data_IF_120848731127
#
_entry.id   IF_120848731127
#
_cell.length_a   1.000
_cell.length_b   1.000
_cell.length_c   1.000
_cell.angle_alpha   90.00
_cell.angle_beta   90.00
_cell.angle_gamma   90.00
#
_symmetry.space_group_name_H-M   'P 1'
#
loop_
_entity.id
_entity.type
_entity.pdbx_description
1 polymer ?
#
# COMPACT_ATOMS: atom_id res chain seq x y z
N UNK A 1 -2.76 -23.89 0.93
CA UNK A 1 -1.78 -22.64 1.74
C UNK A 1 -1.88 -21.41 2.06
N UNK A 2 -2.90 -21.12 1.20
CA UNK A 2 -3.46 -19.47 1.07
C UNK A 2 -4.86 -19.85 1.68
N UNK A 3 -5.80 -20.88 2.15
CA UNK A 3 -7.04 -21.24 2.50
C UNK A 3 -6.42 -21.17 4.15
N UNK A 4 -5.83 -22.35 4.97
CA UNK A 4 -5.05 -22.34 5.59
C UNK A 4 -4.18 -20.77 6.34
N UNK A 5 -4.05 -19.96 5.61
CA UNK A 5 -3.14 -18.64 6.04
C UNK A 5 -4.76 -18.14 6.40
N UNK A 6 -5.76 -17.90 5.41
CA UNK A 6 -7.28 -17.15 5.61
C UNK A 6 -7.47 -17.85 7.15
N UNK A 7 -7.43 -19.17 7.23
CA UNK A 7 -8.43 -19.94 8.60
C UNK A 7 -7.45 -19.71 9.82
N UNK A 8 -6.67 -19.19 9.77
CA UNK A 8 -5.56 -19.05 10.90
C UNK A 8 -4.83 -20.21 11.07
N UNK A 9 -4.65 -20.80 10.39
CA UNK A 9 -4.54 -22.59 10.79
C UNK A 9 -2.68 -22.69 11.90
N UNK A 10 -3.22 -23.52 12.59
CA UNK A 10 -2.40 -23.39 13.83
C UNK A 10 -1.20 -24.19 14.00
N UNK A 11 -0.95 -24.82 12.80
CA UNK A 11 -0.16 -25.80 12.35
C UNK A 11 1.09 -25.01 11.29
N UNK A 12 0.41 -24.29 10.95
CA UNK A 12 1.31 -23.26 10.24
C UNK A 12 2.22 -22.60 10.97
N UNK A 13 1.47 -21.92 11.91
CA UNK A 13 1.41 -20.50 13.00
C UNK A 13 2.96 -21.76 13.86
N UNK A 14 2.58 -22.70 14.38
CA UNK A 14 3.59 -23.30 15.10
C UNK A 14 5.11 -23.93 14.01
N UNK A 15 4.88 -23.66 12.82
CA UNK A 15 5.93 -24.13 11.98
C UNK A 15 6.28 -22.51 11.76
N UNK A 16 6.23 -21.51 12.36
CA UNK A 16 6.24 -20.49 12.15
C UNK A 16 6.14 -19.82 11.03
N UNK A 17 5.24 -19.93 10.25
CA UNK A 17 4.50 -19.35 9.17
C UNK A 17 3.52 -18.41 9.88
N UNK A 18 3.47 -17.03 8.44
CA UNK A 18 2.66 -15.91 9.21
C UNK A 18 1.46 -16.38 8.67
N UNK A 19 0.46 -16.33 9.41
CA UNK A 19 -1.16 -16.45 9.22
C UNK A 19 -2.65 -15.41 9.69
N UNK A 20 -3.19 -15.49 9.20
CA UNK A 20 -4.42 -14.59 9.90
C UNK A 20 -4.71 -14.46 11.57
N UNK A 21 -4.30 -13.86 12.30
CA UNK A 21 -4.45 -13.77 13.48
C UNK A 21 -5.77 -13.19 14.22
N UNK A 22 -6.79 -12.35 13.06
CA UNK A 22 -7.66 -11.23 13.30
C UNK A 22 -8.71 -12.46 14.05
N UNK A 23 -9.20 -11.30 15.17
CA UNK A 23 -10.46 -11.57 15.92
C UNK A 23 -11.79 -11.18 15.52
N UNK A 24 -12.83 -10.79 16.07
CA UNK A 24 -14.08 -10.61 16.01
C UNK A 24 -14.18 -9.11 15.22
N UNK A 25 -13.30 -8.27 16.21
CA UNK A 25 -13.13 -6.54 16.07
C UNK A 25 -12.68 -6.38 14.92
N UNK A 26 -11.50 -6.65 13.97
CA UNK A 26 -10.81 -6.88 13.43
C UNK A 26 -11.27 -6.81 11.76
N UNK A 27 -11.19 -5.81 10.86
CA UNK A 27 -10.91 -5.63 9.73
C UNK A 27 -9.81 -6.20 8.93
N UNK A 28 -10.66 -7.25 7.90
CA UNK A 28 -9.88 -8.41 6.86
C UNK A 28 -9.55 -7.44 5.21
N UNK A 29 -8.87 -7.56 4.42
CA UNK A 29 -8.63 -6.84 3.46
C UNK A 29 -7.51 -7.95 2.72
N UNK A 30 -7.96 -8.47 1.70
CA UNK A 30 -7.63 -9.87 0.76
C UNK A 30 -7.99 -9.32 -0.33
N UNK A 31 -6.40 -9.62 -1.55
CA UNK A 31 -6.39 -9.02 -2.62
C UNK A 31 -5.59 -9.89 -3.27
N UNK A 32 -6.43 -10.99 -3.93
CA UNK A 32 -5.77 -11.74 -5.29
C UNK A 32 -5.72 -11.35 -6.43
N UNK A 33 -4.93 -11.52 -7.16
CA UNK A 33 -4.26 -11.41 -8.73
C UNK A 33 -3.67 -12.46 -9.32
N UNK A 34 -4.22 -13.12 -10.65
CA UNK A 34 -3.07 -14.11 -11.53
C UNK A 34 -4.48 -14.09 -12.47
N UNK A 35 -3.90 -15.05 -13.04
CA UNK A 35 -5.14 -15.95 -13.57
C UNK A 35 -6.69 -16.60 -13.08
N UNK A 36 -7.29 -16.93 -14.05
CA UNK A 36 -9.02 -17.42 -13.36
C UNK A 36 -9.42 -18.15 -14.59
N UNK A 37 -10.18 -19.10 -14.72
CA UNK A 37 -11.33 -19.76 -15.33
C UNK A 37 -12.67 -19.99 -14.68
N UNK A 38 -13.53 -20.67 -15.70
CA UNK A 38 -14.60 -20.95 -14.58
C UNK A 38 -14.82 -21.12 -13.63
N UNK A 39 -14.88 -20.83 -11.80
CA UNK A 39 -15.48 -21.70 -10.54
C UNK A 39 -13.95 -21.20 -9.95
N UNK A 40 -12.62 -20.92 -10.54
CA UNK A 40 -11.34 -21.52 -10.47
C UNK A 40 -10.54 -20.00 -10.42
N UNK A 41 -9.17 -19.98 -9.25
CA UNK A 41 -8.55 -18.95 -9.41
C UNK A 41 -6.96 -19.63 -9.31
N UNK A 42 -5.93 -19.63 -10.29
CA UNK A 42 -4.79 -20.25 -10.27
C UNK A 42 -3.99 -19.78 -9.38
N UNK A 43 -3.08 -20.40 -9.31
CA UNK A 43 -1.81 -20.82 -8.05
C UNK A 43 -0.97 -21.52 -9.02
N UNK A 44 0.62 -21.07 -9.33
CA UNK A 44 1.40 -21.49 -9.80
C UNK A 44 1.86 -22.99 -10.09
N UNK A 45 1.19 -23.87 -9.22
CA UNK A 45 1.12 -25.50 -9.33
C UNK A 45 -0.14 -25.70 -8.64
N UNK A 46 -1.20 -25.17 -8.41
CA UNK A 46 -2.67 -25.70 -8.01
C UNK A 46 -3.58 -24.71 -8.27
N UNK A 47 -4.44 -25.33 -8.50
CA UNK A 47 -5.95 -24.22 -8.29
C UNK A 47 -6.81 -24.41 -6.94
N UNK A 48 -7.67 -23.00 -7.22
CA UNK A 48 -8.36 -22.55 -5.78
C UNK A 48 -9.81 -22.70 -6.48
N UNK A 49 -10.80 -23.88 -6.26
CA UNK A 49 -12.11 -23.74 -6.57
C UNK A 49 -12.95 -22.66 -5.41
N UNK A 50 -13.64 -22.51 -6.45
CA UNK A 50 -14.77 -21.13 -5.83
C UNK A 50 -15.32 -21.62 -4.45
N UNK A 51 -15.89 -22.94 -4.21
CA UNK A 51 -16.05 -23.62 -3.34
C UNK A 51 -15.40 -23.81 -2.13
N UNK A 52 -14.49 -23.99 -2.50
CA UNK A 52 -12.77 -24.53 -1.29
C UNK A 52 -12.64 -22.97 -0.60
N UNK A 53 -13.12 -21.73 -1.40
CA UNK A 53 -12.72 -20.63 -0.82
C UNK A 53 -13.95 -20.12 -0.20
N UNK A 54 -14.92 -20.12 -0.59
CA UNK A 54 -16.30 -20.26 -0.04
C UNK A 54 -16.76 -20.47 1.03
N UNK A 55 -16.54 -22.04 1.36
CA UNK A 55 -16.17 -22.84 2.99
C UNK A 55 -15.13 -22.33 4.12
N UNK A 56 -14.30 -22.52 3.27
CA UNK A 56 -12.89 -21.37 4.47
C UNK A 56 -13.47 -19.86 4.35
N UNK A 57 -14.15 -18.81 3.91
CA UNK A 57 -15.10 -17.89 4.29
C UNK A 57 -15.94 -17.98 5.02
N UNK A 58 -17.05 -19.42 4.92
CA UNK A 58 -18.10 -19.33 5.94
C UNK A 58 -17.11 -19.95 7.08
N UNK A 59 -16.15 -20.57 7.18
CA UNK A 59 -15.79 -20.79 8.71
C UNK A 59 -15.02 -19.92 9.25
N UNK A 60 -14.70 -19.06 8.77
CA UNK A 60 -13.94 -17.81 9.21
C UNK A 60 -14.75 -17.06 9.82
N UNK A 61 -15.86 -16.80 9.24
CA UNK A 61 -17.52 -15.86 9.61
C UNK A 61 -17.64 -16.82 11.24
N UNK A 62 -18.21 -18.16 11.09
CA UNK A 62 -18.17 -18.75 11.87
C UNK A 62 -17.89 -18.49 12.75
N UNK A 63 -16.61 -18.67 13.24
CA UNK A 63 -15.29 -18.74 13.95
C UNK A 63 -15.03 -17.08 14.20
N UNK A 64 -15.68 -16.14 14.00
CA UNK A 64 -15.90 -14.75 14.31
C UNK A 64 -14.21 -14.22 14.29
N UNK A 65 -13.78 -14.64 12.67
CA UNK A 65 -12.26 -14.36 12.40
C UNK A 65 -12.23 -12.26 11.90
N UNK A 66 -13.04 -12.17 12.07
CA UNK A 66 -13.40 -10.60 11.65
C UNK A 66 -14.87 -10.07 11.77
N UNK A 67 -14.69 -9.15 12.33
CA UNK A 67 -16.13 -8.00 11.81
C UNK A 67 -16.47 -7.43 10.41
N UNK A 68 -15.97 -6.86 9.18
CA UNK A 68 -15.78 -7.36 8.50
C UNK A 68 -14.38 -7.42 7.25
N UNK A 69 -15.05 -7.99 6.13
CA UNK A 69 -14.05 -8.74 5.00
C UNK A 69 -14.27 -7.96 3.87
N UNK A 70 -13.19 -7.77 3.18
CA UNK A 70 -13.29 -7.22 1.88
C UNK A 70 -12.28 -8.16 1.04
N UNK A 71 -13.04 -8.39 -0.28
CA UNK A 71 -11.89 -9.53 -1.00
C UNK A 71 -11.77 -8.82 -2.19
N UNK A 72 -10.56 -8.50 -2.94
CA UNK A 72 -10.38 -7.87 -4.76
C UNK A 72 -10.22 -9.31 -5.22
N UNK A 73 -10.83 -9.74 -6.25
CA UNK A 73 -10.16 -10.25 -6.82
C UNK A 73 -9.77 -10.02 -8.63
N UNK A 74 -8.45 -10.20 -8.85
CA UNK A 74 -8.11 -10.02 -10.46
C UNK A 74 -8.37 -11.44 -10.69
N UNK A 75 -9.00 -11.78 -12.23
CA UNK A 75 -8.62 -12.77 -12.65
C UNK A 75 -9.53 -12.52 -14.09
N UNK A 76 -9.21 -13.51 -14.87
CA UNK A 76 -10.19 -13.80 -15.93
C UNK A 76 -11.55 -15.16 -15.27
N UNK A 77 -12.38 -14.57 -15.96
CA UNK A 77 -13.90 -15.19 -15.36
C UNK A 77 -14.05 -15.04 -13.76
N UNK A 78 -13.17 -13.93 -13.22
CA UNK A 78 -13.22 -13.82 -11.44
C UNK A 78 -14.81 -13.50 -10.57
N UNK A 79 -15.38 -13.23 -11.60
CA UNK A 79 -17.26 -13.23 -11.32
C UNK A 79 -17.76 -14.60 -10.65
N UNK A 80 -17.42 -15.49 -10.86
CA UNK A 80 -17.65 -17.08 -11.09
C UNK A 80 -17.34 -17.03 -9.92
N UNK A 81 -16.33 -16.28 -9.09
CA UNK A 81 -16.23 -16.70 -7.62
C UNK A 81 -16.98 -16.80 -6.62
N UNK A 82 -17.75 -15.67 -6.78
CA UNK A 82 -18.70 -15.13 -6.29
C UNK A 82 -19.97 -14.92 -6.53
N UNK A 83 -20.39 -15.26 -7.82
CA UNK A 83 -21.47 -15.30 -8.65
C UNK A 83 -22.57 -16.16 -7.77
N UNK A 84 -24.03 -15.72 -7.41
CA UNK A 84 -24.92 -16.71 -6.67
C UNK A 84 -24.45 -17.75 -5.44
N UNK A 85 -23.04 -17.57 -5.26
CA UNK A 85 -22.73 -18.17 -4.28
C UNK A 85 -21.98 -18.12 -2.89
N UNK A 86 -21.69 -16.27 -2.81
CA UNK A 86 -21.55 -15.57 -1.69
C UNK A 86 -22.57 -15.01 -0.96
N UNK A 87 -22.69 -15.29 0.33
CA UNK A 87 -23.94 -14.79 1.09
C UNK A 87 -23.96 -13.53 1.10
N UNK A 88 -25.17 -12.43 1.75
CA UNK A 88 -24.98 -11.12 2.26
C UNK A 88 -24.85 -11.03 3.47
N UNK A 89 -24.86 -11.74 4.28
CA UNK A 89 -25.45 -12.03 5.55
C UNK A 89 -23.72 -12.47 6.22
N UNK A 90 -22.82 -12.82 5.75
CA UNK A 90 -21.15 -12.91 6.57
C UNK A 90 -20.51 -11.84 6.79
N UNK A 91 -21.09 -10.79 6.17
CA UNK A 91 -20.45 -9.46 6.16
C UNK A 91 -19.09 -9.22 5.45
N UNK A 92 -18.98 -9.84 4.45
CA UNK A 92 -18.30 -10.06 3.36
C UNK A 92 -18.37 -9.35 1.98
N UNK A 93 -17.93 -8.64 1.72
CA UNK A 93 -18.11 -7.47 0.68
C UNK A 93 -17.03 -7.86 -0.59
N UNK A 94 -17.19 -8.10 -2.05
CA UNK A 94 -16.42 -8.53 -2.69
C UNK A 94 -16.32 -7.98 -4.08
N UNK A 95 -15.71 -7.40 -4.67
CA UNK A 95 -14.99 -7.05 -6.03
C UNK A 95 -14.43 -7.80 -7.14
N UNK A 96 -15.04 -8.21 -8.38
CA UNK A 96 -13.68 -9.02 -9.12
C UNK A 96 -13.73 -8.01 -10.65
N UNK A 97 -12.63 -8.19 -11.30
CA UNK A 97 -12.35 -7.97 -12.41
C UNK A 97 -13.15 -8.07 -13.51
N UNK A 98 -13.68 -9.27 -13.46
CA UNK A 98 -14.62 -9.48 -14.60
C UNK A 98 -15.72 -10.24 -14.48
N UNK A 99 -16.86 -10.24 -15.26
CA UNK A 99 -18.30 -10.84 -15.22
C UNK A 99 -17.98 -12.40 -15.02
N UNK A 100 -18.53 -13.18 -15.14
CA UNK A 100 -18.48 -14.89 -15.02
C UNK A 100 -18.16 -15.35 -16.49
N UNK A 101 -18.06 -15.05 -17.01
CA UNK A 101 -18.60 -15.99 -18.42
C UNK A 101 -17.54 -14.83 -19.13
N UNK A 102 -16.39 -13.96 -18.50
CA UNK A 102 -15.55 -13.14 -19.29
C UNK A 102 -14.35 -13.08 -18.77
N UNK A 103 -13.34 -12.77 -19.62
CA UNK A 103 -11.42 -12.69 -19.61
C UNK A 103 -11.48 -11.15 -18.80
N UNK A 104 -10.20 -11.00 -17.61
CA UNK A 104 -9.71 -9.60 -17.55
C UNK A 104 -8.80 -8.95 -18.26
N UNK A 105 -8.52 -7.67 -17.99
CA UNK A 105 -7.67 -7.05 -18.86
C UNK A 105 -6.57 -6.64 -18.23
N UNK A 106 -5.59 -6.52 -18.90
CA UNK A 106 -3.80 -6.03 -18.94
C UNK A 106 -3.57 -4.81 -19.30
N UNK A 107 -2.75 -4.37 -18.89
CA UNK A 107 -2.15 -2.99 -19.22
C UNK A 107 -0.67 -2.73 -19.14
N UNK A 108 0.13 -1.20 -19.29
CA UNK A 108 1.40 -0.65 -19.35
C UNK A 108 2.38 -2.31 -20.33
N UNK A 109 2.15 -2.10 -21.27
CA UNK A 109 3.29 -2.90 -21.86
C UNK A 109 4.45 -2.74 -22.11
N UNK A 110 5.33 -3.27 -22.12
CA UNK A 110 6.44 -2.59 -21.62
C UNK A 110 8.00 -3.53 -22.70
N UNK A 111 8.17 -2.89 -23.84
CA UNK A 111 8.79 -3.40 -24.61
C UNK A 111 10.61 -3.98 -24.20
N UNK A 112 10.76 -3.55 -23.42
CA UNK A 112 12.52 -4.00 -22.91
C UNK A 112 12.27 -5.42 -22.21
N UNK A 113 11.10 -5.56 -21.34
CA UNK A 113 10.93 -7.39 -21.39
C UNK A 113 9.69 -7.80 -21.97
N UNK A 114 9.44 -7.11 -23.35
CA UNK A 114 8.31 -7.98 -23.92
C UNK A 114 7.40 -7.98 -23.36
N UNK A 115 6.58 -7.38 -22.33
CA UNK A 115 5.64 -8.00 -21.84
C UNK A 115 4.98 -6.98 -20.75
N UNK A 116 3.46 -7.19 -20.34
CA UNK A 116 2.74 -6.66 -20.30
C UNK A 116 2.97 -6.35 -18.14
N UNK A 117 3.25 -4.90 -17.76
CA UNK A 117 4.26 -5.15 -16.16
C UNK A 117 2.37 -4.81 -15.26
N UNK A 118 1.16 -4.53 -15.55
CA UNK A 118 0.18 -4.28 -15.49
C UNK A 118 -0.96 -5.03 -15.52
N UNK A 119 -2.16 -4.70 -14.80
CA UNK A 119 -3.64 -5.46 -14.82
C UNK A 119 -4.71 -3.85 -14.66
N UNK A 120 -5.66 -4.34 -15.91
CA UNK A 120 -5.99 -2.67 -15.59
C UNK A 120 -6.81 -2.48 -14.29
N UNK A 121 -7.76 -3.43 -14.04
CA UNK A 121 -8.72 -3.24 -12.82
C UNK A 121 -7.57 -3.35 -11.52
N UNK A 122 -6.49 -3.74 -11.21
CA UNK A 122 -5.87 -3.85 -10.30
C UNK A 122 -5.21 -2.53 -10.17
N UNK A 123 -4.33 -2.15 -11.15
CA UNK A 123 -3.99 -0.39 -11.57
C UNK A 123 -5.17 0.50 -10.97
N UNK A 124 -5.87 0.59 -11.38
CA UNK A 124 -7.06 0.73 -11.16
C UNK A 124 -7.29 1.51 -10.16
N UNK A 125 -7.32 0.72 -9.28
CA UNK A 125 -7.43 0.58 -7.97
C UNK A 125 -6.80 0.79 -6.90
N UNK A 126 -5.41 0.59 -7.52
CA UNK A 126 -4.65 1.02 -6.53
C UNK A 126 -4.04 2.33 -6.27
N UNK A 127 -4.10 3.27 -8.36
CA UNK A 127 -3.36 4.69 -8.18
C UNK A 127 -4.79 5.59 -7.85
N UNK A 128 -5.86 4.80 -7.96
CA UNK A 128 -7.41 5.41 -7.15
C UNK A 128 -7.07 5.44 -5.57
N UNK A 129 -6.54 4.32 -4.77
CA UNK A 129 -6.36 4.48 -3.66
C UNK A 129 -5.04 5.43 -3.51
N UNK A 130 -4.16 5.70 -4.37
CA UNK A 130 -2.82 6.80 -3.92
C UNK A 130 -3.42 8.07 -4.06
N UNK A 131 -4.31 8.53 -4.67
CA UNK A 131 -5.16 9.60 -4.61
C UNK A 131 -6.42 9.73 -3.90
N UNK A 132 -6.82 8.94 -3.33
CA UNK A 132 -8.15 9.08 -2.43
C UNK A 132 -8.15 9.69 -0.71
N UNK A 133 -9.10 10.44 -0.21
CA UNK A 133 -9.18 10.95 1.06
C UNK A 133 -9.53 9.81 1.72
N UNK A 134 -9.60 10.16 3.19
CA UNK A 134 -9.78 9.14 4.54
C UNK A 134 -11.43 8.82 3.93
N UNK A 135 -12.40 9.99 3.99
CA UNK A 135 -13.73 9.45 3.28
C UNK A 135 -14.00 8.63 2.16
N UNK A 136 -13.13 8.46 1.29
CA UNK A 136 -13.10 7.63 -0.16
C UNK A 136 -13.66 6.42 0.40
N UNK A 137 -15.53 5.92 -0.16
CA UNK A 137 -15.66 5.06 -0.11
C UNK A 137 -15.26 3.79 -0.73
N UNK A 138 -15.30 2.51 -0.60
CA UNK A 138 -15.22 1.29 -1.75
C UNK A 138 -16.39 1.46 -2.89
N UNK A 139 -17.20 2.06 -2.85
CA UNK A 139 -18.43 2.49 -3.73
C UNK A 139 -17.68 3.40 -4.90
N UNK A 140 -17.08 4.64 -4.51
CA UNK A 140 -16.60 5.37 -5.09
C UNK A 140 -15.50 4.65 -5.78
N UNK A 141 -14.51 3.90 -5.18
CA UNK A 141 -13.57 3.11 -5.94
C UNK A 141 -14.03 2.41 -6.67
N UNK A 142 -15.10 1.95 -6.86
CA UNK A 142 -15.93 0.85 -7.52
C UNK A 142 -16.47 1.51 -8.79
N UNK A 143 -16.95 2.70 -8.76
CA UNK A 143 -17.38 3.59 -9.77
C UNK A 143 -15.74 3.97 -10.53
N UNK A 144 -15.11 4.05 -9.85
CA UNK A 144 -14.06 4.38 -10.28
C UNK A 144 -13.49 3.47 -11.24
N UNK A 145 -13.52 2.06 -10.64
CA UNK A 145 -12.66 0.58 -11.37
C UNK A 145 -13.74 0.82 -12.57
N UNK A 146 -15.11 0.95 -12.69
CA UNK A 146 -16.04 0.47 -13.81
C UNK A 146 -15.56 1.59 -14.65
N UNK A 147 -15.20 2.46 -14.68
CA UNK A 147 -14.95 3.44 -15.68
C UNK A 147 -14.11 3.63 -16.15
N UNK A 148 -12.96 3.23 -15.51
CA UNK A 148 -11.81 3.02 -16.16
C UNK A 148 -10.95 1.73 -16.58
N UNK A 149 -12.05 0.71 -16.39
CA UNK A 149 -11.30 -0.86 -16.94
C UNK A 149 -13.12 -1.07 -17.67
N UNK A 150 -12.73 -0.72 -19.18
CA UNK A 150 -13.19 -0.29 -20.37
C UNK A 150 -13.60 -2.04 -21.18
N UNK A 151 -12.44 -2.61 -20.71
CA UNK A 151 -12.07 -4.09 -21.73
C UNK A 151 -12.70 -5.36 -20.80
N UNK A 152 -12.91 -5.06 -19.31
CA UNK A 152 -13.83 -6.06 -18.44
C UNK A 152 -14.62 -5.36 -17.70
N UNK A 153 -15.71 -5.88 -17.50
CA UNK A 153 -17.19 -5.14 -16.78
C UNK A 153 -16.74 -6.24 -15.06
N UNK A 154 -16.24 -5.08 -14.06
CA UNK A 154 -16.01 -5.07 -12.94
C UNK A 154 -17.60 -4.89 -12.45
N UNK A 155 -17.26 -6.67 -11.35
CA UNK A 155 -18.48 -6.98 -10.66
C UNK A 155 -18.40 -6.84 -9.01
N UNK A 156 -19.71 -6.53 -8.50
CA UNK A 156 -19.70 -6.08 -6.80
C UNK A 156 -21.02 -7.41 -6.36
N UNK A 157 -20.21 -8.09 -5.14
CA UNK A 157 -21.11 -9.17 -4.13
C UNK A 157 -20.97 -9.47 -2.72
N UNK A 158 -22.06 -9.98 -2.27
CA UNK A 158 -22.05 -10.08 -0.56
C UNK A 158 -22.50 -8.98 -0.21
N UNK A 159 -22.15 -8.49 1.23
CA UNK A 159 -23.01 -7.33 1.80
C UNK A 159 -22.69 -6.13 1.39
N UNK A 160 -23.23 -5.86 0.50
CA UNK A 160 -23.03 -4.49 -0.43
C UNK A 160 -23.36 -3.10 0.47
N UNK A 161 -23.92 -3.49 2.18
CA UNK A 161 -23.63 -2.54 2.70
C UNK A 161 -22.15 -1.55 3.12
N UNK A 162 -21.32 -2.78 3.01
CA UNK A 162 -19.62 -2.40 3.12
C UNK A 162 -19.28 -1.63 2.05
N UNK A 163 -19.37 -1.56 0.69
CA UNK A 163 -19.11 -0.81 -0.09
C UNK A 163 -19.20 0.69 -0.05
N UNK A 164 -20.38 1.28 1.05
CA UNK A 164 -20.05 2.66 1.72
C UNK A 164 -19.33 3.02 3.09
N UNK A 165 -18.53 2.19 3.13
CA UNK A 165 -17.43 2.37 4.12
C UNK A 165 -16.44 2.57 3.30
N UNK A 166 -15.47 3.53 3.85
CA UNK A 166 -14.13 4.09 3.89
C UNK A 166 -13.29 3.13 3.30
N UNK A 167 -12.80 3.59 2.39
CA UNK A 167 -11.31 2.46 1.98
C UNK A 167 -10.36 2.38 3.11
N UNK A 168 -9.95 3.11 3.94
CA UNK A 168 -8.85 3.74 5.00
C UNK A 168 -9.57 2.92 6.03
N UNK A 169 -9.99 2.33 6.16
CA UNK A 169 -10.92 1.30 7.49
C UNK A 169 -10.07 -0.27 7.17
N UNK A 170 -9.73 -0.39 6.01
CA UNK A 170 -9.29 -1.37 5.58
C UNK A 170 -7.65 -1.40 4.86
N UNK A 171 -7.57 -0.26 4.48
CA UNK A 171 -6.24 -0.13 3.81
C UNK A 171 -5.14 1.30 4.45
N UNK A 172 -5.97 1.49 5.85
CA UNK A 172 -4.77 2.49 6.78
C UNK A 172 -5.51 3.47 6.07
N UNK A 173 -5.23 4.75 7.09
CA UNK A 173 -5.56 6.06 6.91
C UNK A 173 -4.51 6.87 5.72
N UNK A 174 -4.63 7.65 4.98
CA UNK A 174 -4.12 8.29 4.10
C UNK A 174 -3.75 9.04 4.83
N UNK A 175 -3.20 9.56 5.81
CA UNK A 175 -2.11 10.63 6.17
C UNK A 175 -1.28 11.43 5.09
N UNK A 176 -1.48 12.74 5.35
CA UNK A 176 -0.42 13.97 4.53
C UNK A 176 0.89 13.38 5.09
N UNK A 177 1.23 12.80 6.04
CA UNK A 177 2.58 12.05 6.30
C UNK A 177 2.39 10.32 6.88
N UNK A 178 3.15 9.46 5.59
CA UNK A 178 3.00 8.31 6.76
C UNK A 178 4.12 7.68 6.61
N UNK A 179 4.68 7.40 7.64
CA UNK A 179 5.73 6.24 7.89
C UNK A 179 5.96 5.35 7.33
N UNK A 180 5.47 5.46 6.09
CA UNK A 180 5.44 3.50 5.30
C UNK A 180 6.14 2.52 6.03
N UNK A 181 5.34 1.59 6.38
CA UNK A 181 6.50 0.52 6.49
C UNK A 181 6.67 -0.18 4.81
N UNK A 182 7.50 0.65 4.46
CA UNK A 182 7.87 -0.01 3.32
C UNK A 182 8.74 -1.33 3.00
N UNK A 183 7.94 -2.21 2.79
CA UNK A 183 8.67 -3.45 2.18
C UNK A 183 9.47 -3.26 0.51
N UNK A 184 10.83 -3.37 1.19
CA UNK A 184 11.34 -3.25 -0.05
C UNK A 184 12.19 -4.43 -0.70
N UNK A 185 11.52 -4.60 -1.91
CA UNK A 185 12.26 -6.03 -2.39
C UNK A 185 13.86 -5.14 -3.08
N UNK A 186 14.63 -5.40 -3.34
CA UNK A 186 15.82 -5.28 -4.12
C UNK A 186 15.79 -6.96 -4.82
N UNK A 187 16.35 -6.42 -6.43
CA UNK A 187 16.50 -7.46 -7.51
C UNK A 187 18.19 -7.37 -7.53
N UNK A 188 18.99 -8.78 -7.44
CA UNK A 188 20.07 -9.17 -7.95
C UNK A 188 19.63 -9.72 -9.54
N UNK A 189 20.36 -8.99 -10.69
CA UNK A 189 20.29 -9.36 -11.58
C UNK A 189 21.16 -10.72 -12.19
N UNK A 190 20.48 -11.66 -12.49
CA UNK A 190 21.43 -12.79 -13.02
C UNK A 190 21.25 -12.64 -14.94
N UNK A 191 22.21 -12.61 -15.09
CA UNK A 191 22.79 -12.39 -16.74
C UNK A 191 22.05 -13.73 -17.62
N UNK A 192 20.98 -13.85 -18.50
CA UNK A 192 20.61 -14.88 -18.84
C UNK A 192 20.08 -13.94 -20.79
N UNK A 193 21.18 -15.16 -21.51
CA UNK A 193 21.43 -14.69 -22.86
C UNK A 193 19.83 -14.61 -23.86
N UNK A 194 19.96 -13.69 -24.63
CA UNK A 194 19.15 -13.36 -25.96
C UNK A 194 18.61 -14.51 -26.23
N UNK A 195 17.68 -14.87 -27.02
CA UNK A 195 16.54 -15.81 -27.77
C UNK A 195 15.56 -14.65 -28.83
N UNK A 196 16.18 -13.85 -29.85
CA UNK A 196 15.11 -13.18 -30.93
C UNK A 196 14.02 -13.71 -31.16
N UNK A 197 12.89 -13.48 -31.86
CA UNK A 197 11.98 -13.69 -32.20
C UNK A 197 10.43 -12.26 -32.98
N UNK A 198 11.12 -11.78 -33.71
CA UNK A 198 10.38 -10.55 -34.30
C UNK A 198 9.22 -10.66 -34.97
N UNK A 199 8.74 -9.53 -34.99
CA UNK A 199 7.58 -9.12 -35.26
C UNK A 199 7.13 -7.59 -35.13
N UNK A 200 7.00 -6.92 -36.66
CA UNK A 200 6.93 -5.66 -36.73
C UNK A 200 5.94 -4.99 -36.45
N UNK A 201 6.40 -3.72 -35.55
CA UNK A 201 5.37 -2.57 -35.39
C UNK A 201 6.19 -1.38 -35.35
N UNK A 202 5.39 -0.38 -35.57
CA UNK A 202 5.65 0.87 -36.07
C UNK A 202 6.83 1.93 -35.65
N UNK A 203 7.34 2.46 -35.70
CA UNK A 203 8.52 3.56 -35.21
C UNK A 203 7.68 4.55 -34.73
N UNK A 204 7.05 4.47 -32.85
CA UNK A 204 6.75 5.78 -32.45
C UNK A 204 7.90 6.56 -31.90
N UNK A 205 8.35 7.47 -31.92
CA UNK A 205 9.29 8.49 -31.50
C UNK A 205 8.83 8.56 -30.44
N UNK A 206 10.53 8.43 -29.28
CA UNK A 206 10.01 8.27 -27.84
C UNK A 206 9.50 9.73 -27.73
N UNK A 207 8.70 9.83 -26.56
CA UNK A 207 8.22 10.78 -25.78
C UNK A 207 9.91 11.33 -24.93
N UNK A 208 10.15 12.26 -24.73
CA UNK A 208 11.49 12.68 -23.91
C UNK A 208 10.85 12.64 -22.99
N UNK A 209 12.18 11.91 -21.85
CA UNK A 209 11.96 11.89 -20.02
C UNK A 209 10.85 13.37 -20.17
N UNK A 210 9.71 12.62 -19.28
CA UNK A 210 8.73 13.77 -18.22
C UNK A 210 9.31 14.16 -17.17
N UNK A 211 10.70 14.70 -17.50
CA UNK A 211 10.55 15.53 -16.61
C UNK A 211 9.82 16.00 -15.64
N UNK A 212 9.22 15.53 -14.42
CA UNK A 212 8.27 16.53 -13.37
C UNK A 212 9.35 17.71 -12.96
N UNK A 213 9.08 18.37 -13.81
CA UNK A 213 9.01 19.98 -13.06
C UNK A 213 7.64 20.42 -12.97
N UNK A 214 7.66 21.38 -11.57
CA UNK A 214 6.92 22.14 -11.12
C UNK A 214 5.79 21.95 -9.67
N UNK A 215 6.60 21.75 -8.32
CA UNK A 215 6.08 22.05 -7.59
C UNK A 215 6.63 23.30 -7.34
N UNK A 216 6.29 24.50 -7.08
CA UNK A 216 6.67 25.85 -6.80
C UNK A 216 7.81 25.88 -5.58
N UNK A 217 8.97 26.66 -6.22
CA UNK A 217 9.79 26.65 -5.54
C UNK A 217 9.58 27.69 -4.58
N UNK A 218 9.55 27.33 -2.73
CA UNK A 218 9.79 28.40 -1.65
C UNK A 218 10.95 28.10 -1.62
N UNK A 219 12.07 29.70 -1.84
CA UNK A 219 14.15 28.46 -2.09
C UNK A 219 14.21 28.46 -0.43
N UNK A 220 15.34 27.54 -0.41
CA UNK A 220 15.82 27.37 0.79
C UNK A 220 17.15 27.22 0.04
N UNK A 221 18.60 27.82 0.40
CA UNK A 221 20.14 27.78 -0.43
C UNK A 221 20.23 26.34 -0.29
N UNK A 222 20.91 26.27 -1.55
CA UNK A 222 22.06 25.97 -1.79
C UNK A 222 21.97 23.75 -2.13
N UNK A 223 21.53 23.14 -1.48
CA UNK A 223 21.73 21.72 -1.14
C UNK A 223 20.42 20.97 -2.01
N UNK A 224 20.40 19.97 -2.79
CA UNK A 224 19.55 19.10 -3.48
C UNK A 224 18.77 18.72 -2.13
N UNK A 225 17.26 18.78 -2.41
CA UNK A 225 16.77 18.30 -1.19
C UNK A 225 16.73 16.06 -1.24
N UNK A 226 17.25 16.01 -2.19
CA UNK A 226 17.59 14.42 -2.15
C UNK A 226 19.35 14.01 -2.72
N UNK A 227 19.60 13.06 -2.66
CA UNK A 227 20.84 12.07 -3.12
C UNK A 227 20.92 11.00 -3.50
N UNK A 228 21.34 10.59 -4.68
CA UNK A 228 21.36 9.68 -5.43
C UNK A 228 22.15 8.47 -4.19
N UNK A 229 21.24 7.35 -3.64
CA UNK A 229 22.33 6.36 -3.34
C UNK A 229 22.27 4.87 -3.94
N UNK A 230 23.11 3.76 -4.32
CA UNK A 230 22.80 2.67 -4.67
C UNK A 230 21.86 1.97 -4.18
N UNK A 231 20.73 1.27 -4.28
CA UNK A 231 19.64 0.36 -3.78
C UNK A 231 20.13 -1.03 -3.39
N UNK A 232 21.55 -1.36 -3.26
CA UNK A 232 22.18 -2.39 -2.44
C UNK A 232 22.49 -1.95 -0.94
N UNK A 233 22.69 -0.63 -1.03
CA UNK A 233 23.04 0.24 0.45
C UNK A 233 22.25 0.43 1.25
N UNK A 234 20.63 0.44 0.91
CA UNK A 234 19.60 0.45 1.41
C UNK A 234 19.89 -0.13 3.01
N UNK A 235 19.04 -0.22 4.12
CA UNK A 235 18.91 -0.75 5.33
C UNK A 235 18.06 -0.29 5.54
N UNK A 236 17.18 -1.44 6.70
CA UNK A 236 16.00 -1.19 7.34
C UNK A 236 16.60 -0.03 8.69
N UNK A 237 15.45 1.03 8.88
CA UNK A 237 15.73 1.91 9.18
C UNK A 237 16.52 2.91 8.49
N UNK A 238 16.98 3.15 7.29
CA UNK A 238 16.93 3.92 6.83
C UNK A 238 16.07 4.95 5.61
N UNK A 239 16.19 5.57 4.73
CA UNK A 239 15.14 6.49 4.30
C UNK A 239 15.17 6.07 2.34
N UNK A 240 14.34 6.44 2.01
CA UNK A 240 14.13 6.23 0.49
C UNK A 240 13.21 7.23 0.18
N UNK A 241 13.37 8.06 -1.11
CA UNK A 241 12.18 8.67 -1.83
C UNK A 241 11.07 7.50 -2.94
N UNK A 242 10.38 7.47 -2.22
CA UNK A 242 9.08 6.59 -3.34
C UNK A 242 8.49 7.14 -3.61
N UNK A 243 7.85 7.29 -4.75
CA UNK A 243 6.79 8.86 -5.88
C UNK A 243 6.86 9.89 -5.27
N UNK A 244 8.21 10.39 -5.30
CA UNK A 244 8.41 11.74 -5.21
C UNK A 244 8.33 11.81 -3.30
N UNK A 245 8.02 11.42 -2.68
CA UNK A 245 7.65 11.52 -1.13
C UNK A 245 8.89 10.49 -0.64
N UNK A 246 9.22 11.19 0.80
CA UNK A 246 10.23 10.66 1.40
C UNK A 246 9.49 9.26 2.71
N UNK A 247 10.39 8.16 2.33
CA UNK A 247 9.78 7.08 3.20
C UNK A 247 10.76 6.90 4.16
N UNK A 248 10.44 5.94 5.10
CA UNK A 248 11.35 5.20 6.32
C UNK A 248 11.32 3.93 5.90
N UNK A 249 11.83 2.92 5.80
CA UNK A 249 12.56 2.11 5.64
C UNK A 249 12.08 1.41 6.88
N UNK A 250 11.35 -0.23 6.72
CA UNK A 250 10.83 -0.89 7.72
C UNK A 250 11.10 -2.19 8.01
N UNK A 251 11.21 -2.09 6.92
CA UNK A 251 11.26 -3.59 6.32
C UNK A 251 12.04 -4.00 4.92
N UNK A 252 13.10 -4.97 4.82
CA UNK A 252 13.39 -5.18 3.53
C UNK A 252 13.26 -6.69 3.20
N UNK A 253 13.06 -6.94 1.75
CA UNK A 253 13.35 -8.22 1.20
C UNK A 253 14.24 -8.20 0.49
N UNK A 254 14.64 -9.57 0.19
CA UNK A 254 15.14 -10.05 -1.48
C UNK A 254 14.77 -10.24 -2.61
N UNK A 255 14.43 -10.43 -3.90
CA UNK A 255 13.45 -11.52 -4.66
C UNK A 255 14.81 -11.75 -5.41
N UNK A 256 14.68 -13.37 -5.52
CA UNK A 256 15.51 -13.69 -6.65
C UNK A 256 14.71 -14.17 -8.86
N UNK A 257 15.08 -14.22 -9.21
CA UNK A 257 14.26 -14.33 -10.26
C UNK A 257 13.91 -16.07 -10.40
N UNK A 258 13.13 -16.04 -10.47
CA UNK A 258 12.17 -17.33 -11.02
C UNK A 258 11.50 -16.97 -12.58
N UNK A 259 11.41 -17.92 -13.30
CA UNK A 259 10.93 -17.71 -14.80
C UNK A 259 9.61 -17.26 -14.04
N UNK A 260 8.69 -17.49 -13.48
CA UNK A 260 7.41 -17.31 -13.07
C UNK A 260 7.68 -16.01 -11.90
N UNK A 261 7.63 -14.76 -11.76
CA UNK A 261 7.29 -13.70 -10.70
C UNK A 261 7.16 -13.04 -10.93
N UNK A 262 5.47 -12.49 -10.47
CA UNK A 262 5.18 -11.35 -10.49
C UNK A 262 5.15 -11.29 -9.03
N UNK A 263 5.75 -10.22 -9.28
CA UNK A 263 6.34 -8.99 -7.80
C UNK A 263 4.98 -8.04 -7.81
N UNK A 264 3.85 -7.83 -7.25
CA UNK A 264 2.64 -6.75 -7.59
C UNK A 264 3.32 -5.99 -6.24
N UNK A 265 3.51 -4.44 -6.83
CA UNK A 265 3.74 -2.96 -6.43
C UNK A 265 4.29 -3.24 -4.82
N UNK A 266 5.55 -3.73 -4.50
CA UNK A 266 6.61 -3.00 -3.83
C UNK A 266 7.43 -2.15 -5.44
N UNK A 267 7.88 -1.21 -4.53
CA UNK A 267 9.12 -0.35 -5.55
C UNK A 267 10.17 -1.23 -5.43
N UNK A 268 10.12 -1.73 -7.04
CA UNK A 268 11.13 -2.72 -7.38
C UNK A 268 12.14 -2.10 -8.04
N UNK A 269 13.46 -1.86 -6.62
CA UNK A 269 14.38 -1.06 -7.51
C UNK A 269 15.60 -2.38 -8.02
N UNK A 270 16.19 -2.43 -9.24
CA UNK A 270 17.31 -3.42 -9.52
C UNK A 270 18.03 -3.42 -8.50
N UNK A 271 18.98 -4.14 -7.82
CA UNK A 271 19.97 -3.72 -6.70
C UNK A 271 21.21 -2.84 -7.05
N UNK A 272 21.36 -3.00 -8.37
CA UNK A 272 22.82 -1.78 -8.91
C UNK A 272 22.19 -0.58 -8.92
N UNK A 273 20.77 -0.45 -9.42
CA UNK A 273 20.23 1.08 -9.67
C UNK A 273 20.64 1.98 -8.27
N UNK A 274 20.44 3.08 -8.62
CA UNK A 274 21.06 4.39 -7.87
C UNK A 274 19.19 4.54 -7.52
N UNK A 275 18.80 5.24 -6.74
CA UNK A 275 17.46 5.46 -5.86
C UNK A 275 17.91 6.68 -4.99
N UNK A 276 16.85 7.55 -5.47
CA UNK A 276 17.18 8.87 -4.07
C UNK A 276 17.05 9.04 -2.70
N UNK A 277 17.15 9.19 -2.08
CA UNK A 277 17.49 9.27 -0.50
C UNK A 277 17.41 10.83 -0.39
N UNK A 278 16.05 10.80 0.26
CA UNK A 278 15.64 12.06 1.57
C UNK A 278 17.20 12.63 2.05
N UNK A 279 17.11 14.34 2.02
CA UNK A 279 18.08 14.82 3.04
C UNK A 279 17.39 15.03 4.19
N UNK A 280 17.18 14.07 5.44
CA UNK A 280 16.27 13.99 6.71
C UNK A 280 16.86 14.95 7.72
N UNK A 281 16.42 16.30 7.77
CA UNK A 281 17.04 16.94 9.24
C UNK A 281 15.96 16.60 10.43
N UNK A 282 16.45 16.47 11.65
CA UNK A 282 15.99 16.25 12.88
C UNK A 282 15.86 17.73 13.37
N UNK A 283 14.84 17.91 14.27
CA UNK A 283 14.84 19.38 15.82
C UNK A 283 13.80 18.94 16.54
N UNK A 284 14.61 19.19 17.61
CA UNK A 284 13.81 19.32 19.08
C UNK A 284 13.17 20.73 19.29
N UNK A 285 12.04 20.50 19.25
CA UNK A 285 11.17 21.89 19.95
C UNK A 285 10.98 21.64 21.31
N UNK A 286 10.70 22.51 21.89
CA UNK A 286 9.34 22.42 23.49
C UNK A 286 8.14 22.73 23.26
N UNK A 287 7.32 21.70 23.42
CA UNK A 287 6.13 21.78 23.56
C UNK A 287 5.38 23.51 24.09
N UNK A 288 5.03 24.32 23.86
CA UNK A 288 4.60 25.24 24.55
C UNK A 288 2.58 24.68 24.35
N UNK A 289 2.04 24.84 23.73
CA UNK A 289 0.40 25.29 23.69
C UNK A 289 -0.07 23.69 22.21
N UNK A 290 -0.93 22.88 23.04
CA UNK A 290 -2.21 22.56 21.72
C UNK A 290 -3.32 23.03 21.89
N UNK A 291 -3.44 23.49 20.49
CA UNK A 291 -4.86 24.55 19.85
C UNK A 291 -6.09 23.41 20.25
N UNK A 292 -7.10 23.92 20.09
CA UNK A 292 -8.67 23.07 20.45
C UNK A 292 -8.63 22.06 18.97
N UNK A 293 -8.12 22.62 17.49
CA UNK A 293 -8.26 22.25 16.27
C UNK A 293 -7.11 21.09 16.29
N UNK A 294 -5.95 21.05 17.14
CA UNK A 294 -5.22 19.95 17.13
C UNK A 294 -3.67 20.93 16.54
N UNK A 295 -3.58 21.81 16.42
CA UNK A 295 -2.18 22.42 16.39
C UNK A 295 -1.34 22.82 17.30
N UNK A 296 -0.27 22.77 17.29
CA UNK A 296 0.53 22.67 18.16
C UNK A 296 1.43 23.91 18.09
N UNK A 297 1.75 24.57 18.84
CA UNK A 297 2.61 25.72 19.30
C UNK A 297 3.92 25.57 19.60
N UNK A 298 5.49 25.32 19.18
CA UNK A 298 6.49 24.55 18.97
C UNK A 298 7.58 25.69 19.11
N UNK A 299 8.49 25.51 20.50
CA UNK A 299 9.84 26.90 20.69
C UNK A 299 11.07 25.68 20.27
N UNK A 300 11.99 26.83 19.68
CA UNK A 300 13.16 25.93 19.84
C UNK A 300 14.08 26.63 20.52
N UNK A 301 15.68 26.24 20.89
CA UNK A 301 16.13 27.12 21.78
C UNK A 301 16.65 28.06 21.11
N UNK A 302 16.69 29.25 20.15
CA UNK A 302 16.60 30.42 19.98
C UNK A 302 15.15 31.05 20.59
N UNK A 303 14.84 30.87 20.99
CA UNK A 303 13.09 31.42 21.58
C UNK A 303 12.33 31.81 20.50
N UNK A 304 12.62 31.39 19.27
CA UNK A 304 11.71 31.37 17.90
C UNK A 304 10.59 30.63 17.94
N UNK A 305 9.15 30.56 17.66
CA UNK A 305 7.74 30.10 17.66
C UNK A 305 7.48 29.68 16.51
N UNK A 306 6.79 28.07 16.19
CA UNK A 306 6.31 27.47 14.90
C UNK A 306 5.20 27.42 15.31
N UNK A 307 3.63 27.25 14.79
CA UNK A 307 2.09 26.99 14.90
C UNK A 307 1.67 26.54 13.67
N UNK A 308 2.57 25.65 12.51
CA UNK A 308 2.37 24.88 11.49
C UNK A 308 2.11 23.39 11.28
N UNK A 309 2.44 22.82 12.36
CA UNK A 309 1.95 21.06 12.78
C UNK A 309 0.86 20.98 13.56
N UNK A 310 0.60 19.69 13.37
CA UNK A 310 -0.91 18.76 14.20
C UNK A 310 0.04 17.96 15.20
N UNK A 311 -0.77 17.61 15.96
CA UNK A 311 -0.88 16.68 17.07
C UNK A 311 -0.61 15.28 15.89
N UNK A 312 0.39 14.53 16.12
CA UNK A 312 -0.01 13.18 15.56
C UNK A 312 -0.63 12.50 15.80
N UNK A 313 -1.67 11.23 14.78
CA UNK A 313 -2.46 10.76 15.46
C UNK A 313 -2.23 9.41 16.15
N UNK A 314 -3.08 8.47 16.95
CA UNK A 314 -2.57 7.24 17.63
C UNK A 314 -1.94 7.14 19.07
N UNK A 315 -1.35 6.40 19.09
CA UNK A 315 -0.20 6.16 20.25
C UNK A 315 0.69 7.38 20.78
N UNK A 316 1.22 8.19 19.84
CA UNK A 316 2.43 9.10 20.03
C UNK A 316 1.23 10.58 20.59
N UNK A 317 0.56 10.71 19.52
CA UNK A 317 -0.57 11.68 20.10
C UNK A 317 -0.94 12.14 21.26
N UNK A 318 -1.68 10.52 21.67
CA UNK A 318 -2.05 10.29 23.02
C UNK A 318 -1.00 10.75 23.82
N UNK A 319 -0.21 10.23 24.16
CA UNK A 319 1.37 10.43 24.52
C UNK A 319 1.49 12.16 25.10
N UNK A 320 1.70 12.40 24.01
CA UNK A 320 1.79 13.74 24.08
C UNK A 320 1.22 15.17 24.40
N UNK A 321 -0.02 13.98 24.48
CA UNK A 321 -1.43 15.22 25.10
C UNK A 321 -1.04 14.75 26.49
N UNK A 322 -1.40 13.36 27.15
CA UNK A 322 -1.25 12.90 28.30
C UNK A 322 0.23 13.50 29.35
N UNK A 323 1.44 13.79 28.20
CA UNK A 323 2.40 13.97 29.19
C UNK A 323 2.52 15.45 29.34
N UNK A 324 1.72 16.64 28.32
CA UNK A 324 1.66 18.14 28.76
C UNK A 324 0.78 18.14 29.47
N UNK A 325 -0.31 17.62 29.94
CA UNK A 325 -1.59 17.67 30.92
C UNK A 325 -1.01 17.72 32.21
N UNK A 326 0.05 17.06 32.29
CA UNK A 326 0.47 16.53 33.30
C UNK A 326 1.61 17.65 34.33
N UNK A 327 1.45 18.91 33.17
CA UNK A 327 2.70 20.06 33.95
C UNK A 327 4.29 19.82 33.01
N UNK A 328 4.57 18.86 32.30
CA UNK A 328 6.05 18.41 32.17
C UNK A 328 6.09 19.17 31.11
N UNK A 329 7.61 19.14 31.43
CA UNK A 329 8.25 20.01 29.48
C UNK A 329 8.50 19.09 28.90
N UNK A 330 7.47 19.19 28.13
CA UNK A 330 7.41 17.99 26.79
C UNK A 330 8.44 18.37 25.48
N UNK A 331 9.36 17.75 25.26
CA UNK A 331 10.14 18.37 23.90
C UNK A 331 9.64 17.24 23.11
N UNK A 332 9.34 18.36 21.76
CA UNK A 332 8.95 17.17 20.90
C UNK A 332 10.48 16.77 19.48
N UNK A 333 10.45 16.14 18.71
CA UNK A 333 11.25 15.55 17.86
C UNK A 333 10.65 16.11 16.83
N UNK A 334 11.01 16.85 15.44
CA UNK A 334 10.33 17.24 14.83
C UNK A 334 11.26 16.79 13.35
N UNK A 335 11.00 15.82 12.48
CA UNK A 335 11.71 15.70 11.26
C UNK A 335 11.35 16.00 9.76
N UNK A 336 11.81 16.77 9.53
CA UNK A 336 11.89 17.21 8.18
C UNK A 336 12.37 16.94 6.87
N UNK A 337 11.60 16.68 5.57
CA UNK A 337 12.52 15.65 4.33
C UNK A 337 11.59 16.47 3.36
N UNK A 338 12.17 16.95 2.02
CA UNK A 338 11.42 17.69 0.77
C UNK A 338 10.30 18.77 1.23
N UNK A 339 10.28 19.20 1.89
CA UNK A 339 9.16 19.85 2.28
C UNK A 339 8.25 19.50 3.25
N UNK A 340 7.96 18.38 3.29
CA UNK A 340 7.21 18.23 4.52
C UNK A 340 7.96 17.85 5.51
N UNK A 341 7.26 17.74 6.73
CA UNK A 341 7.76 18.19 8.54
C UNK A 341 6.46 16.83 9.33
N UNK A 342 7.13 16.66 10.12
CA UNK A 342 6.24 16.02 11.21
C UNK A 342 6.92 15.40 12.71
N UNK A 343 6.05 15.60 13.68
CA UNK A 343 6.89 15.07 14.98
C UNK A 343 6.49 13.99 15.02
N UNK A 344 7.77 12.89 15.17
CA UNK A 344 8.12 11.38 15.24
C UNK A 344 8.44 11.29 16.68
N UNK A 345 8.71 12.00 17.62
CA UNK A 345 8.67 11.43 18.97
C UNK A 345 8.63 12.32 19.80
N UNK A 346 8.27 12.54 21.37
CA UNK A 346 8.18 12.93 22.42
C UNK A 346 9.41 12.57 23.05
N UNK A 347 9.91 13.03 24.33
CA UNK A 347 10.67 12.93 25.51
C UNK A 347 9.79 14.20 26.40
N UNK A 348 10.61 13.68 27.91
CA UNK A 348 10.14 14.84 29.38
C UNK A 348 11.49 14.89 29.52
N UNK A 349 11.77 16.27 29.49
CA UNK A 349 12.93 16.86 29.60
C UNK A 349 13.05 16.63 31.25
N UNK A 350 12.65 16.22 32.40
CA UNK A 350 11.77 16.06 33.25
C UNK A 350 12.23 14.25 34.10
N UNK A 351 12.25 13.80 32.96
CA UNK A 351 12.36 12.05 33.63
C UNK A 351 13.72 11.27 33.41
#
# INVERSE_FOLDING_TARGET
MVLKVLAGDEGLKKAGKKVLESGPNDHVFVFFDDHGTLDIICFPHKALKAMDLLNTLKQMHHDKKYAKLVFYIKACFSGSMFYKILPTDIKIYATTAAKPDEGSDWCYYDEDINNHVGDTYSVNWMENTESATNETSFQDQFDYIKTHTPNSVAQQYGDLSIAKLPISLFLGKFSTMVVLAVVLILYAAAMIDHVDGGGGGKKVKRPKQVTYKDYDEVAASGASATYPVQCSTLRKNGFVMIKARPCKIMEMSTSKTGKHGHAKYEDLCPYTHNIDVPNVNRSDFQLIHISDDGFVTLKNDKGETRDDLRIPEGEMGQKIKDEFGRDNTVIVTVMSAVGEKAIIACKNANA
#
